data_IF_324610582236
#
_entry.id   IF_324610582236
#
_cell.length_a   1.000
_cell.length_b   1.000
_cell.length_c   1.000
_cell.angle_alpha   90.00
_cell.angle_beta   90.00
_cell.angle_gamma   90.00
#
_symmetry.space_group_name_H-M   'P 1'
#
loop_
_entity.id
_entity.type
_entity.pdbx_description
1 polymer ?
#
# COMPACT_ATOMS: atom_id res chain seq x y z
N UNK A 1 3.35 -10.51 -11.68
CA UNK A 1 3.33 -9.48 -10.55
C UNK A 1 2.96 -9.57 -9.52
N UNK A 2 3.42 -9.48 -8.51
CA UNK A 2 3.21 -9.77 -7.65
C UNK A 2 2.35 -8.65 -6.42
N UNK A 3 1.24 -9.13 -6.18
CA UNK A 3 0.42 -8.02 -5.77
C UNK A 3 1.19 -7.89 -4.31
N UNK A 4 1.09 -9.07 -3.44
CA UNK A 4 1.39 -8.94 -1.78
C UNK A 4 2.79 -8.18 -1.70
N UNK A 5 3.91 -8.16 -2.79
CA UNK A 5 4.99 -7.36 -2.89
C UNK A 5 4.40 -6.10 -2.73
N UNK A 6 4.08 -5.34 -3.58
CA UNK A 6 3.71 -4.07 -3.50
C UNK A 6 3.02 -3.94 -2.33
N UNK A 7 1.85 -4.71 -1.54
CA UNK A 7 0.48 -4.30 -0.81
C UNK A 7 2.29 -3.66 0.76
N UNK A 8 3.34 -5.53 0.76
CA UNK A 8 4.11 -5.51 1.90
C UNK A 8 5.27 -3.95 1.68
N UNK A 9 5.17 -3.18 0.31
CA UNK A 9 6.11 -1.90 0.62
C UNK A 9 5.26 -0.88 0.78
N UNK A 10 4.11 -0.75 0.39
CA UNK A 10 3.05 0.11 1.64
C UNK A 10 2.87 0.03 2.72
N UNK A 11 2.75 -1.50 3.32
CA UNK A 11 2.70 -1.46 4.79
C UNK A 11 4.02 -1.00 5.58
N UNK A 12 5.36 -1.15 4.98
CA UNK A 12 6.52 -0.75 5.26
C UNK A 12 6.12 0.76 5.54
N UNK A 13 5.81 1.60 4.38
CA UNK A 13 5.71 3.21 4.71
C UNK A 13 4.87 3.57 5.47
N UNK A 14 3.99 3.10 5.83
CA UNK A 14 3.00 3.22 6.49
C UNK A 14 3.44 2.58 8.02
N UNK A 15 4.33 1.63 8.05
CA UNK A 15 4.78 1.76 9.47
C UNK A 15 5.99 2.87 9.96
N UNK A 16 6.74 3.00 8.92
CA UNK A 16 7.63 3.75 9.03
C UNK A 16 7.63 5.18 9.02
N UNK A 17 6.03 5.63 9.42
CA UNK A 17 5.29 6.86 8.91
C UNK A 17 5.04 7.77 7.86
N UNK A 18 5.87 7.10 6.81
CA UNK A 18 5.82 7.82 5.35
C UNK A 18 4.92 8.67 4.92
N UNK A 19 3.84 7.87 5.08
CA UNK A 19 2.56 7.97 4.78
C UNK A 19 1.39 7.66 5.90
N UNK A 20 0.30 8.25 5.85
CA UNK A 20 -0.83 8.49 6.66
C UNK A 20 -1.74 7.23 6.59
N UNK A 21 -2.75 7.31 7.72
CA UNK A 21 -3.56 5.89 7.25
C UNK A 21 -4.05 5.96 6.40
N UNK A 22 -4.86 7.52 6.18
CA UNK A 22 -5.61 7.51 4.77
C UNK A 22 -4.90 7.71 3.64
N UNK A 23 -3.88 7.63 3.65
CA UNK A 23 -3.25 7.63 2.09
C UNK A 23 -2.77 6.04 2.17
N UNK A 24 -2.32 4.73 3.21
CA UNK A 24 -2.33 3.85 3.08
C UNK A 24 -3.57 2.94 2.28
N UNK A 25 -5.00 3.74 3.33
CA UNK A 25 -5.92 2.66 2.41
C UNK A 25 -5.86 2.83 1.02
N UNK A 26 -5.94 4.12 0.50
CA UNK A 26 -5.92 4.31 -1.12
C UNK A 26 -5.13 3.92 -1.75
N UNK A 27 -4.15 3.72 -1.14
CA UNK A 27 -2.29 2.98 -2.38
C UNK A 27 -3.06 1.15 -2.32
N UNK A 28 -3.46 0.93 -0.98
CA UNK A 28 -4.36 -0.97 -1.51
C UNK A 28 -4.78 -1.02 -2.35
N UNK A 29 -5.85 0.00 -2.14
CA UNK A 29 -7.35 0.14 -3.28
C UNK A 29 -7.33 0.12 -4.23
N UNK A 30 -5.77 0.96 -4.95
CA UNK A 30 -5.33 1.21 -6.63
C UNK A 30 -4.65 0.03 -6.60
N UNK A 31 -4.13 -0.67 -5.33
CA UNK A 31 -3.38 -2.21 -5.99
C UNK A 31 -4.64 -3.24 -6.48
N UNK A 32 -5.60 -3.01 -5.84
CA UNK A 32 -6.58 -4.24 -6.13
C UNK A 32 -7.64 -3.65 -7.54
N UNK A 33 -7.46 -2.27 -7.57
CA UNK A 33 -8.45 -2.09 -8.75
C UNK A 33 -7.41 -2.16 -10.03
N UNK A 34 -5.99 -2.14 -9.61
CA UNK A 34 -5.19 -2.06 -11.10
C UNK A 34 -4.96 -3.23 -11.43
N UNK A 35 -5.46 -4.40 -10.67
CA UNK A 35 -5.08 -5.86 -11.07
C UNK A 35 -6.16 -6.50 -12.50
#
# INVERSE_FOLDING_TARGET
>A
MNIDEKANDIRHMFEARLITRKEYGELIRKLEEDD
#
